data_IF_364108680170
#
_entry.id   IF_364108680170
#
_cell.length_a   1.000
_cell.length_b   1.000
_cell.length_c   1.000
_cell.angle_alpha   90.00
_cell.angle_beta   90.00
_cell.angle_gamma   90.00
#
_symmetry.space_group_name_H-M   'P 1'
#
loop_
_entity.id
_entity.type
_entity.pdbx_description
1 polymer ?
#
# COMPACT_ATOMS: atom_id res chain seq x y z
N UNK A 1 3.32 -34.81 8.42
CA UNK A 1 2.16 -33.71 8.27
C UNK A 1 3.22 -32.23 9.06
N UNK A 2 2.08 -31.24 9.69
CA UNK A 2 3.26 -30.22 9.57
C UNK A 2 2.56 -30.33 11.20
N UNK A 3 3.47 -29.65 12.21
CA UNK A 3 2.51 -29.43 13.39
C UNK A 3 2.66 -28.24 13.22
N UNK A 4 1.00 -27.62 14.40
CA UNK A 4 1.51 -26.30 14.22
C UNK A 4 2.62 -25.43 14.91
N UNK A 5 3.53 -25.78 15.47
CA UNK A 5 4.26 -25.76 16.23
C UNK A 5 5.59 -25.03 15.31
N UNK A 6 5.72 -25.96 13.87
CA UNK A 6 6.87 -26.08 13.18
C UNK A 6 6.54 -24.51 12.36
N UNK A 7 5.24 -24.31 12.15
CA UNK A 7 4.28 -22.76 11.37
C UNK A 7 4.94 -21.81 11.51
N UNK A 8 5.42 -22.29 13.34
CA UNK A 8 5.45 -20.78 14.34
C UNK A 8 6.40 -20.18 14.09
N UNK A 9 7.31 -20.92 13.72
CA UNK A 9 9.11 -20.42 13.33
C UNK A 9 9.42 -20.27 12.06
N UNK A 10 8.34 -20.86 10.82
CA UNK A 10 8.59 -20.15 9.07
C UNK A 10 8.70 -18.66 9.21
N UNK A 11 9.52 -18.25 8.28
CA UNK A 11 9.66 -17.35 7.59
C UNK A 11 8.92 -17.09 6.48
N UNK A 12 8.75 -15.60 6.04
CA UNK A 12 7.91 -15.22 4.95
C UNK A 12 7.85 -16.10 3.38
N UNK A 13 9.48 -16.75 3.45
CA UNK A 13 9.45 -17.56 2.25
C UNK A 13 10.10 -18.68 2.34
N UNK A 14 9.30 -19.29 3.57
CA UNK A 14 8.85 -20.87 3.96
C UNK A 14 7.69 -21.61 4.15
N UNK A 15 6.82 -20.67 3.65
CA UNK A 15 5.56 -20.80 4.02
C UNK A 15 4.95 -21.11 2.87
N UNK A 16 4.57 -22.71 1.93
CA UNK A 16 3.56 -23.11 1.11
C UNK A 16 2.60 -23.79 1.16
N UNK A 17 1.57 -23.95 0.49
CA UNK A 17 0.31 -24.56 0.90
C UNK A 17 0.86 -25.86 2.00
N UNK A 18 -0.07 -26.28 3.25
CA UNK A 18 0.22 -27.38 4.23
C UNK A 18 -0.88 -27.75 4.50
N UNK A 19 -1.20 -29.16 5.35
CA UNK A 19 -2.00 -30.16 6.11
C UNK A 19 -1.40 -29.80 7.71
N UNK A 20 -2.35 -29.31 8.52
CA UNK A 20 -3.00 -29.63 9.56
C UNK A 20 -3.60 -30.18 10.35
N UNK A 21 -3.59 -31.22 11.09
CA UNK A 21 -4.24 -32.01 11.74
C UNK A 21 -4.72 -31.06 13.24
N UNK A 22 -6.15 -30.97 13.51
CA UNK A 22 -6.85 -30.29 14.00
C UNK A 22 -7.73 -31.00 14.64
N UNK A 23 -8.09 -31.25 15.84
CA UNK A 23 -8.95 -31.85 16.52
C UNK A 23 -9.54 -33.22 15.63
N UNK A 24 -8.47 -34.23 15.30
CA UNK A 24 -8.94 -35.57 14.53
C UNK A 24 -9.29 -35.31 13.29
N UNK A 25 -9.63 -34.01 12.44
CA UNK A 25 -9.57 -33.55 11.45
C UNK A 25 -8.29 -32.78 10.44
N UNK A 26 -8.24 -32.74 9.40
CA UNK A 26 -7.29 -31.97 8.32
C UNK A 26 -7.92 -30.55 8.25
N UNK A 27 -6.84 -29.98 8.16
CA UNK A 27 -6.68 -28.27 7.80
C UNK A 27 -6.18 -28.55 6.72
N UNK A 28 -6.28 -28.68 5.52
CA UNK A 28 -5.49 -28.57 4.00
C UNK A 28 -5.55 -26.98 4.00
N UNK A 29 -4.38 -26.04 3.85
CA UNK A 29 -4.08 -24.70 3.96
C UNK A 29 -3.83 -24.67 2.06
N UNK A 30 -4.51 -24.17 1.27
CA UNK A 30 -4.28 -23.99 -0.28
C UNK A 30 -3.54 -22.75 -0.56
N UNK A 31 -3.77 -21.84 0.31
CA UNK A 31 -3.21 -20.11 -0.47
C UNK A 31 -3.06 -19.55 1.03
N UNK A 32 -1.97 -18.92 1.03
CA UNK A 32 -1.54 -18.19 2.36
C UNK A 32 -2.33 -16.92 2.31
N UNK A 33 -2.93 -16.16 2.97
CA UNK A 33 -3.49 -15.01 2.85
C UNK A 33 -2.70 -13.68 3.65
N UNK A 34 -2.20 -14.16 5.06
CA UNK A 34 -1.05 -12.97 5.73
C UNK A 34 -0.24 -13.77 6.28
N UNK A 35 0.69 -13.97 6.61
CA UNK A 35 1.78 -14.43 7.18
C UNK A 35 2.45 -12.95 8.06
N UNK A 36 2.46 -13.05 9.64
CA UNK A 36 3.01 -12.34 10.09
C UNK A 36 3.98 -13.52 11.16
N UNK A 37 5.32 -13.74 10.63
CA UNK A 37 6.27 -14.80 11.68
C UNK A 37 6.34 -14.75 13.09
N UNK A 38 6.01 -15.96 13.76
CA UNK A 38 5.80 -16.33 15.31
C UNK A 38 4.47 -15.34 16.11
N UNK A 39 3.93 -14.49 14.99
CA UNK A 39 2.92 -14.29 15.64
C UNK A 39 1.20 -14.72 15.31
N UNK A 40 1.24 -14.78 13.57
CA UNK A 40 0.00 -15.14 13.30
C UNK A 40 0.01 -15.44 11.55
N UNK A 41 -0.36 -16.55 11.54
CA UNK A 41 -0.90 -16.90 10.21
C UNK A 41 -2.55 -16.97 9.61
N UNK A 42 -2.80 -16.65 8.37
CA UNK A 42 -4.02 -16.53 7.37
C UNK A 42 -4.15 -17.22 6.42
N UNK A 43 -5.19 -18.33 6.46
CA UNK A 43 -5.34 -19.29 5.00
C UNK A 43 -6.48 -19.32 4.68
N UNK A 44 -6.57 -19.29 3.37
CA UNK A 44 -7.48 -19.91 2.69
C UNK A 44 -7.33 -21.74 2.09
N UNK A 45 -8.58 -22.49 3.04
CA UNK A 45 -8.11 -24.06 3.00
C UNK A 45 -9.37 -24.51 2.75
N UNK A 46 -9.11 -26.08 2.92
CA UNK A 46 -10.57 -26.75 3.42
C UNK A 46 -10.70 -27.44 4.73
N UNK A 47 -11.47 -27.53 5.67
CA UNK A 47 -11.75 -28.38 6.67
C UNK A 47 -13.10 -28.90 6.72
N UNK A 48 -13.07 -30.69 7.18
CA UNK A 48 -14.03 -31.80 7.06
C UNK A 48 -14.96 -31.63 5.93
N UNK A 49 -14.12 -31.15 4.49
CA UNK A 49 -14.39 -31.17 3.32
C UNK A 49 -14.72 -29.76 2.84
N UNK A 50 -15.16 -28.78 3.70
CA UNK A 50 -15.55 -27.54 3.74
C UNK A 50 -14.56 -26.18 3.33
N UNK A 51 -15.01 -25.43 2.60
CA UNK A 51 -13.85 -24.23 2.61
C UNK A 51 -13.98 -23.44 3.47
N UNK A 52 -13.26 -23.22 3.87
CA UNK A 52 -12.64 -21.92 5.63
C UNK A 52 -11.19 -21.41 5.51
N UNK A 53 -11.48 -19.82 6.20
CA UNK A 53 -10.82 -19.08 6.30
C UNK A 53 -10.22 -19.64 7.96
N UNK A 54 -9.17 -19.62 7.80
CA UNK A 54 -8.66 -20.60 9.20
C UNK A 54 -7.29 -19.53 9.80
N UNK A 55 -7.88 -18.54 10.52
CA UNK A 55 -6.52 -17.73 11.25
C UNK A 55 -5.65 -18.17 12.60
N UNK A 56 -4.72 -18.96 12.60
CA UNK A 56 -3.82 -19.38 13.19
C UNK A 56 -3.03 -18.59 14.15
N UNK A 57 -3.12 -18.35 15.18
CA UNK A 57 -2.45 -17.14 16.45
C UNK A 57 -1.26 -18.24 16.97
N UNK A 58 0.05 -17.57 17.14
CA UNK A 58 0.91 -18.69 17.71
C UNK A 58 1.47 -17.84 18.87
N UNK A 59 1.93 -18.78 20.02
CA UNK A 59 1.92 -18.40 21.38
C UNK A 59 0.78 -17.35 22.11
N UNK A 60 -0.27 -17.81 22.09
CA UNK A 60 -1.75 -16.83 21.86
C UNK A 60 -1.95 -16.99 23.54
N UNK A 61 -1.05 -16.64 24.29
CA UNK A 61 -1.24 -16.61 25.72
C UNK A 61 -2.21 -15.67 26.49
N UNK A 62 -2.64 -14.91 25.06
CA UNK A 62 -3.81 -13.77 26.04
C UNK A 62 -5.57 -14.12 25.56
N UNK A 63 -5.35 -15.46 24.58
CA UNK A 63 -6.41 -15.85 23.82
C UNK A 63 -7.27 -14.98 22.86
N UNK A 64 -5.83 -14.41 21.89
CA UNK A 64 -7.02 -13.21 20.99
C UNK A 64 -7.94 -14.60 20.18
N UNK A 65 -7.55 -15.25 19.80
CA UNK A 65 -8.22 -16.61 18.80
C UNK A 65 -9.67 -16.67 19.49
N UNK A 66 -9.60 -16.88 21.16
CA UNK A 66 -11.21 -17.11 21.53
C UNK A 66 -11.28 -15.85 22.01
N UNK A 67 -11.21 -14.85 21.90
CA UNK A 67 -11.69 -13.17 22.12
C UNK A 67 -11.86 -12.89 20.78
N UNK A 68 -11.59 -12.91 19.95
CA UNK A 68 -12.45 -12.57 18.24
C UNK A 68 -13.31 -13.65 17.79
N UNK A 69 -13.17 -15.25 18.37
CA UNK A 69 -14.27 -16.03 18.02
C UNK A 69 -15.81 -15.54 18.63
N UNK A 70 -15.18 -14.91 20.09
CA UNK A 70 -16.32 -14.73 21.00
C UNK A 70 -17.01 -13.00 20.62
N UNK A 71 -16.07 -11.97 19.86
CA UNK A 71 -16.91 -11.22 19.37
C UNK A 71 -17.62 -10.98 17.97
N UNK A 72 -17.17 -12.15 17.61
CA UNK A 72 -18.06 -12.00 15.95
C UNK A 72 -19.16 -12.60 16.11
N UNK A 73 -19.46 -13.61 17.03
CA UNK A 73 -20.79 -14.17 17.57
C UNK A 73 -21.63 -12.86 18.13
N UNK A 74 -20.96 -12.27 19.07
CA UNK A 74 -21.73 -11.20 19.69
C UNK A 74 -21.76 -9.91 18.69
N UNK A 75 -21.25 -9.36 17.38
CA UNK A 75 -21.79 -8.79 16.48
C UNK A 75 -22.47 -9.54 15.77
N UNK A 76 -22.62 -10.87 15.54
CA UNK A 76 -23.54 -11.22 14.64
C UNK A 76 -24.76 -11.32 15.10
N UNK A 77 -24.92 -11.49 16.32
CA UNK A 77 -25.90 -11.68 17.80
C UNK A 77 -27.01 -10.12 17.47
N UNK A 78 -26.22 -8.97 17.26
CA UNK A 78 -26.34 -7.65 17.03
C UNK A 78 -26.97 -6.87 15.96
N UNK A 79 -26.83 -8.27 14.65
CA UNK A 79 -26.94 -7.70 13.53
C UNK A 79 -26.08 -7.05 12.75
N UNK A 80 -24.73 -7.03 12.77
CA UNK A 80 -23.70 -6.87 12.20
C UNK A 80 -22.87 -7.57 11.29
N UNK A 81 -23.39 -7.51 10.36
CA UNK A 81 -22.59 -8.37 8.94
C UNK A 81 -21.42 -8.62 9.17
N UNK A 82 -20.73 -9.71 9.65
CA UNK A 82 -19.48 -10.77 9.90
C UNK A 82 -19.10 -11.65 9.36
N UNK A 83 -18.36 -12.15 9.09
CA UNK A 83 -17.78 -13.78 8.59
C UNK A 83 -18.80 -14.82 10.05
N UNK A 84 -19.10 -15.74 8.69
CA UNK A 84 -19.89 -16.54 10.25
C UNK A 84 -18.43 -17.42 10.90
N UNK A 85 -18.34 -17.53 12.18
CA UNK A 85 -17.83 -18.48 12.95
C UNK A 85 -18.02 -19.83 12.46
N UNK A 86 -17.29 -20.80 12.72
CA UNK A 86 -17.52 -21.97 12.56
C UNK A 86 -17.02 -22.78 14.02
N UNK A 87 -15.56 -22.95 14.23
CA UNK A 87 -15.59 -23.15 15.14
C UNK A 87 -13.98 -22.81 15.92
N UNK A 88 -13.80 -22.38 17.01
CA UNK A 88 -12.67 -22.26 17.70
C UNK A 88 -11.30 -23.50 18.31
N UNK A 89 -10.68 -24.09 17.76
CA UNK A 89 -9.41 -24.92 18.27
C UNK A 89 -8.48 -24.53 19.30
N UNK A 90 -7.79 -24.75 20.08
CA UNK A 90 -6.52 -24.88 20.97
C UNK A 90 -5.61 -26.03 20.49
N UNK A 91 -4.73 -26.10 20.47
CA UNK A 91 -3.45 -27.20 20.43
C UNK A 91 -2.17 -26.43 21.42
N UNK A 92 -2.08 -26.79 22.41
CA UNK A 92 -0.94 -26.59 23.24
C UNK A 92 -1.15 -24.74 23.52
N UNK A 93 -0.02 -23.93 23.02
CA UNK A 93 -0.07 -22.53 23.37
C UNK A 93 -0.40 -22.00 21.92
N UNK A 94 -1.23 -22.46 20.89
CA UNK A 94 -1.98 -21.77 19.40
C UNK A 94 -3.25 -22.20 20.11
N UNK A 95 -4.27 -21.11 19.07
CA UNK A 95 -5.16 -21.26 18.72
C UNK A 95 -5.57 -21.03 17.50
N UNK A 96 -6.75 -21.53 16.66
CA UNK A 96 -6.61 -21.51 15.50
C UNK A 96 -8.22 -21.34 15.41
N UNK A 97 -8.75 -19.97 14.50
CA UNK A 97 -10.07 -19.71 14.39
C UNK A 97 -10.37 -19.82 13.50
N UNK A 98 -11.54 -20.76 12.99
CA UNK A 98 -12.30 -21.36 11.95
C UNK A 98 -13.11 -20.26 11.07
N UNK A 99 -13.67 -19.74 10.01
CA UNK A 99 -14.57 -19.46 9.38
C UNK A 99 -15.07 -19.60 8.31
N UNK A 100 -16.30 -19.20 7.42
CA UNK A 100 -17.17 -19.33 6.72
C UNK A 100 -16.09 -18.58 5.84
N UNK A 101 -15.75 -18.80 4.50
CA UNK A 101 -15.19 -17.30 3.21
C UNK A 101 -16.12 -16.51 3.08
N UNK A 102 -16.20 -15.22 2.90
CA UNK A 102 -17.27 -14.56 2.42
C UNK A 102 -16.20 -14.67 0.79
N UNK A 103 -17.36 -14.73 0.01
CA UNK A 103 -17.14 -14.34 -1.27
C UNK A 103 -17.84 -13.21 -1.83
N UNK A 104 -17.03 -12.29 -2.44
CA UNK A 104 -17.19 -10.47 -2.49
C UNK A 104 -16.84 -9.64 -3.03
N UNK A 105 -16.57 -8.81 -3.84
CA UNK A 105 -15.76 -8.05 -3.94
C UNK A 105 -15.57 -7.02 -2.89
N UNK A 106 -14.10 -6.66 -3.19
CA UNK A 106 -13.51 -5.36 -1.99
C UNK A 106 -13.76 -4.57 -2.56
N UNK A 107 -14.70 -3.94 -1.38
CA UNK A 107 -15.49 -2.28 -1.29
C UNK A 107 -14.42 -1.29 -2.25
N UNK A 108 -13.17 -1.10 -1.47
CA UNK A 108 -12.44 0.05 -1.99
C UNK A 108 -11.82 -0.23 -3.59
N UNK A 109 -11.45 -1.27 -4.13
CA UNK A 109 -11.82 -1.81 -5.27
C UNK A 109 -13.08 -1.23 -6.36
N UNK A 110 -14.16 -1.57 -5.57
CA UNK A 110 -15.17 -1.32 -6.54
C UNK A 110 -15.26 0.20 -6.65
N UNK A 111 -15.19 0.69 -5.32
CA UNK A 111 -15.37 2.02 -5.76
C UNK A 111 -14.21 2.92 -6.47
N UNK A 112 -12.95 2.43 -6.34
CA UNK A 112 -11.80 2.59 -6.54
C UNK A 112 -11.99 2.69 -8.65
N UNK A 113 -12.37 1.73 -8.76
CA UNK A 113 -13.06 1.31 -10.11
C UNK A 113 -14.13 2.78 -11.09
N UNK A 114 -15.08 2.90 -10.06
CA UNK A 114 -16.55 3.40 -10.15
C UNK A 114 -17.39 3.82 -9.24
N UNK A 115 -16.40 5.31 -9.04
CA UNK A 115 -17.17 5.97 -7.77
C UNK A 115 -18.39 5.92 -8.29
N UNK A 116 -19.56 4.96 -6.16
CA UNK A 116 -20.57 4.81 -6.45
C UNK A 116 -21.27 5.55 -5.37
N UNK A 117 -21.89 6.48 -5.06
CA UNK A 117 -22.22 7.26 -3.90
C UNK A 117 -23.17 6.45 -3.27
N UNK A 118 -24.02 5.76 -3.75
CA UNK A 118 -25.18 4.96 -3.23
C UNK A 118 -24.29 3.78 -1.96
N UNK A 119 -23.28 2.80 -2.61
CA UNK A 119 -22.43 1.63 -2.48
C UNK A 119 -21.59 2.45 -1.40
N UNK A 120 -21.51 3.73 -0.95
CA UNK A 120 -20.54 4.58 0.11
C UNK A 120 -21.29 4.82 0.84
N UNK A 121 -22.60 5.10 0.66
CA UNK A 121 -23.77 5.98 1.65
C UNK A 121 -24.38 4.43 2.31
N UNK A 122 -24.61 3.15 2.25
CA UNK A 122 -24.40 1.84 2.69
C UNK A 122 -23.46 1.65 3.36
N UNK A 123 -22.02 1.79 2.90
CA UNK A 123 -20.89 1.74 4.10
C UNK A 123 -20.82 2.43 5.10
N UNK A 124 -21.52 3.74 4.79
CA UNK A 124 -21.33 4.38 6.28
C UNK A 124 -22.27 4.49 6.91
N UNK A 125 -23.53 3.48 6.61
CA UNK A 125 -24.25 3.21 7.34
C UNK A 125 -24.13 2.11 8.20
N UNK A 126 -23.77 0.88 7.73
CA UNK A 126 -23.22 0.18 8.27
C UNK A 126 -21.70 0.20 9.50
N UNK A 127 -20.83 1.53 9.14
CA UNK A 127 -20.32 1.73 10.41
C UNK A 127 -21.09 2.49 11.08
N UNK A 128 -22.23 3.13 11.18
CA UNK A 128 -22.94 4.20 11.76
C UNK A 128 -23.74 3.03 13.07
N UNK A 129 -24.27 2.06 12.15
CA UNK A 129 -24.97 0.58 12.76
C UNK A 129 -23.68 -0.08 13.85
N UNK A 130 -22.42 -0.21 13.61
CA UNK A 130 -21.47 -0.67 14.37
C UNK A 130 -20.93 0.00 15.44
N UNK A 131 -21.01 1.86 15.45
CA UNK A 131 -20.76 2.62 16.43
C UNK A 131 -21.85 2.68 17.31
N UNK A 132 -23.26 2.53 16.47
CA UNK A 132 -24.71 2.74 17.75
C UNK A 132 -24.90 1.40 18.36
N UNK A 133 -24.64 0.33 18.28
CA UNK A 133 -24.26 -0.71 18.73
C UNK A 133 -22.79 -0.95 19.70
N UNK A 134 -22.64 0.19 19.72
CA UNK A 134 -21.76 0.40 20.61
C UNK A 134 -19.59 0.23 20.84
N UNK A 135 -19.28 -0.10 19.26
CA UNK A 135 -18.42 -0.83 18.71
C UNK A 135 -18.06 0.12 17.63
N UNK A 136 -16.53 -0.02 17.74
CA UNK A 136 -15.81 0.91 16.62
C UNK A 136 -14.63 -0.12 15.98
N UNK A 137 -14.71 -0.08 14.70
CA UNK A 137 -12.90 -0.64 14.64
C UNK A 137 -12.26 0.26 14.29
N UNK A 138 -10.88 -0.40 15.11
CA UNK A 138 -10.12 0.70 15.08
C UNK A 138 -8.60 0.73 14.16
N UNK A 139 -9.07 -0.04 13.40
CA UNK A 139 -8.28 -0.36 11.71
C UNK A 139 -8.93 0.24 10.39
N UNK A 140 -10.13 0.72 10.68
CA UNK A 140 -10.80 1.23 10.02
C UNK A 140 -10.30 1.71 8.37
N UNK A 141 -10.42 0.84 7.65
CA UNK A 141 -10.41 1.15 5.73
C UNK A 141 -11.20 0.21 4.66
N UNK A 142 -11.17 0.62 3.55
CA UNK A 142 -12.01 -0.06 2.51
C UNK A 142 -11.92 -1.00 2.38
N UNK A 143 -10.90 -1.89 2.92
CA UNK A 143 -10.07 -3.13 2.54
C UNK A 143 -10.71 -4.33 3.45
N UNK A 144 -11.07 -3.72 4.59
CA UNK A 144 -12.16 -4.58 5.71
C UNK A 144 -13.64 -4.58 5.71
N UNK A 145 -14.22 -4.40 4.30
CA UNK A 145 -15.18 -4.08 3.43
C UNK A 145 -15.45 -5.32 2.74
N UNK A 146 -16.30 -6.05 2.43
CA UNK A 146 -16.68 -6.77 1.20
C UNK A 146 -18.27 -6.70 1.02
N UNK A 147 -18.26 -6.71 -0.34
CA UNK A 147 -20.14 -6.52 -1.09
C UNK A 147 -20.24 -7.72 -1.08
N UNK A 148 -20.80 -8.51 -0.89
CA UNK A 148 -21.58 -9.79 -1.49
C UNK A 148 -23.25 -9.59 -2.02
N UNK A 149 -23.49 -10.20 -3.02
CA UNK A 149 -24.22 -9.82 -3.47
C UNK A 149 -25.95 -10.18 -2.39
N UNK A 150 -25.74 -10.96 -1.91
CA UNK A 150 -26.76 -11.67 -1.13
C UNK A 150 -27.28 -11.17 0.50
N UNK A 151 -25.62 -10.22 0.92
CA UNK A 151 -25.72 -10.28 2.35
C UNK A 151 -25.36 -8.85 2.71
N UNK A 152 -24.68 -8.11 1.32
CA UNK A 152 -24.93 -6.87 1.43
C UNK A 152 -23.11 -6.42 1.61
N UNK A 153 -23.08 -5.68 2.76
CA UNK A 153 -21.79 -5.26 3.14
C UNK A 153 -21.07 -5.87 4.35
N UNK A 154 -20.19 -6.84 4.29
CA UNK A 154 -19.66 -8.07 5.18
C UNK A 154 -18.37 -7.09 6.11
N UNK A 155 -18.39 -7.02 7.26
CA UNK A 155 -17.25 -6.05 7.60
C UNK A 155 -16.38 -7.63 8.12
N UNK A 156 -15.28 -7.25 7.50
CA UNK A 156 -13.74 -8.44 7.84
C UNK A 156 -13.12 -7.48 9.47
N UNK A 157 -12.48 -8.42 9.48
CA UNK A 157 -11.07 -8.53 10.86
C UNK A 157 -11.82 -7.96 11.91
N UNK A 158 -12.72 -8.85 12.43
CA UNK A 158 -13.47 -8.49 13.65
C UNK A 158 -12.31 -8.12 14.66
N UNK A 159 -11.10 -8.67 15.30
CA UNK A 159 -10.36 -8.69 15.78
C UNK A 159 -9.52 -7.04 16.44
N UNK A 160 -9.86 -6.35 15.38
CA UNK A 160 -9.75 -4.89 15.48
C UNK A 160 -10.75 -4.21 16.08
N UNK A 161 -12.07 -4.95 16.09
CA UNK A 161 -13.19 -4.16 16.83
C UNK A 161 -13.23 -3.96 18.30
N UNK A 162 -13.75 -2.53 18.58
CA UNK A 162 -12.94 -2.38 20.47
C UNK A 162 -14.59 -1.56 20.97
N UNK A 163 -14.63 -1.68 22.27
CA UNK A 163 -16.16 -0.78 22.38
C UNK A 163 -16.06 0.46 22.51
N UNK A 164 -16.59 1.45 21.93
CA UNK A 164 -17.03 2.77 21.56
C UNK A 164 -16.19 3.20 23.11
N UNK A 165 -14.99 3.96 23.11
CA UNK A 165 -14.43 5.15 24.24
C UNK A 165 -15.97 5.65 24.73
N UNK A 166 -16.27 5.50 25.97
CA UNK A 166 -17.75 6.43 26.86
C UNK A 166 -17.42 7.66 27.11
N UNK A 167 -15.71 8.36 27.20
CA UNK A 167 -15.78 9.93 27.47
C UNK A 167 -15.63 10.77 26.07
N UNK A 168 -15.26 9.91 24.95
CA UNK A 168 -15.21 10.19 23.63
C UNK A 168 -16.00 9.72 22.45
N UNK A 169 -17.29 9.41 22.74
CA UNK A 169 -17.96 8.72 21.35
C UNK A 169 -17.92 9.55 20.38
N UNK A 170 -18.86 10.44 20.39
CA UNK A 170 -18.65 11.34 18.75
C UNK A 170 -17.60 11.68 18.12
N UNK A 171 -16.26 11.74 18.91
CA UNK A 171 -15.21 12.56 18.13
C UNK A 171 -14.26 10.93 17.55
N UNK A 172 -14.85 9.89 18.59
CA UNK A 172 -14.21 8.36 17.85
C UNK A 172 -14.33 7.98 16.76
N UNK A 173 -15.49 7.97 16.51
CA UNK A 173 -16.50 7.94 15.32
C UNK A 173 -15.71 9.38 14.23
N UNK A 174 -15.17 10.62 14.43
CA UNK A 174 -15.09 11.51 13.70
C UNK A 174 -13.39 11.07 13.26
N UNK A 175 -12.50 10.73 14.40
CA UNK A 175 -11.33 10.35 13.98
C UNK A 175 -11.08 8.83 13.21
N UNK A 176 -12.26 7.95 13.15
CA UNK A 176 -12.33 6.67 12.87
C UNK A 176 -12.57 7.01 10.78
N UNK A 177 -13.51 7.89 10.43
CA UNK A 177 -14.03 7.99 9.56
C UNK A 177 -12.49 9.15 8.83
N UNK A 178 -11.97 9.85 9.51
CA UNK A 178 -10.78 10.08 9.01
C UNK A 178 -9.81 9.26 8.85
N UNK A 179 -9.60 8.33 9.41
CA UNK A 179 -8.29 7.64 9.71
C UNK A 179 -8.68 6.44 8.34
N UNK A 180 -10.58 6.16 7.97
CA UNK A 180 -10.65 5.55 6.91
C UNK A 180 -10.26 6.33 5.43
N UNK A 181 -10.70 7.66 5.63
CA UNK A 181 -10.41 8.43 4.38
C UNK A 181 -9.29 8.29 3.95
N UNK A 182 -8.52 8.98 5.02
CA UNK A 182 -6.68 8.59 4.97
C UNK A 182 -5.95 7.39 4.57
N UNK A 183 -6.88 5.91 4.88
CA UNK A 183 -6.36 5.04 4.38
C UNK A 183 -6.67 4.28 2.54
N UNK A 184 -7.57 5.33 2.25
CA UNK A 184 -8.12 5.31 0.51
C UNK A 184 -7.15 5.72 0.18
N UNK A 185 -7.14 5.45 -1.56
CA UNK A 185 -6.19 6.39 -2.58
C UNK A 185 -6.30 7.59 -2.56
N UNK A 186 -5.32 8.77 -2.82
CA UNK A 186 -5.65 10.14 -3.01
C UNK A 186 -6.21 10.11 -4.46
N UNK A 187 -6.85 9.29 -4.96
CA UNK A 187 -7.90 10.04 -6.22
C UNK A 187 -9.29 9.89 -5.32
N UNK A 188 -9.84 8.42 -4.25
CA UNK A 188 -10.77 8.96 -4.03
C UNK A 188 -11.26 9.95 -2.51
N UNK A 189 -9.70 10.22 -2.00
CA UNK A 189 -9.97 10.95 -0.57
C UNK A 189 -11.27 11.97 -0.78
N UNK A 190 -10.92 13.11 -1.75
CA UNK A 190 -11.94 13.99 -2.35
C UNK A 190 -13.62 13.77 -2.07
N UNK A 191 -13.76 12.97 -2.49
CA UNK A 191 -14.94 12.50 -2.55
C UNK A 191 -14.92 11.76 -1.29
N UNK A 192 -14.82 10.72 -0.98
CA UNK A 192 -15.06 10.10 0.52
C UNK A 192 -14.73 11.12 1.78
N UNK A 193 -14.06 11.91 1.57
CA UNK A 193 -14.00 13.03 2.71
C UNK A 193 -15.62 13.57 2.77
N UNK A 194 -15.44 14.17 1.63
CA UNK A 194 -16.77 15.39 1.70
C UNK A 194 -18.10 14.30 1.75
N UNK A 195 -18.27 13.19 1.59
CA UNK A 195 -19.24 11.80 1.50
C UNK A 195 -19.63 12.01 3.08
N UNK A 196 -18.49 12.05 3.73
CA UNK A 196 -18.32 11.68 5.37
C UNK A 196 -18.98 12.64 6.28
N UNK A 197 -18.52 13.88 5.93
CA UNK A 197 -18.47 14.89 6.42
C UNK A 197 -20.01 15.87 6.19
N UNK A 198 -20.91 14.74 5.04
CA UNK A 198 -22.36 15.59 5.37
C UNK A 198 -22.59 14.07 5.82
N UNK A 199 -22.50 13.01 5.59
CA UNK A 199 -22.79 11.94 6.73
C UNK A 199 -23.24 12.18 8.03
N UNK A 200 -21.87 13.05 8.49
CA UNK A 200 -21.65 13.08 10.25
C UNK A 200 -22.83 14.27 10.44
N UNK A 201 -22.52 15.46 9.61
CA UNK A 201 -23.11 16.79 9.19
C UNK A 201 -25.12 16.31 9.88
N UNK A 202 -25.64 15.22 9.07
CA UNK A 202 -27.03 14.68 8.90
C UNK A 202 -27.34 13.92 10.32
N UNK A 203 -26.18 13.90 11.06
CA UNK A 203 -26.14 12.94 12.13
C UNK A 203 -26.03 13.41 13.51
N UNK A 204 -26.08 15.13 13.01
CA UNK A 204 -25.68 15.91 14.33
C UNK A 204 -24.49 15.73 14.76
N UNK A 205 -23.57 14.89 14.55
CA UNK A 205 -22.11 15.00 14.62
C UNK A 205 -21.14 15.82 14.12
N UNK A 206 -20.10 16.70 15.37
CA UNK A 206 -19.41 17.87 14.56
C UNK A 206 -18.38 17.53 14.53
N UNK A 207 -18.09 17.73 13.22
CA UNK A 207 -16.68 17.37 12.27
C UNK A 207 -16.31 18.67 11.65
N UNK A 208 -15.91 19.91 12.50
CA UNK A 208 -15.00 20.74 12.27
C UNK A 208 -14.24 21.05 11.87
N UNK A 209 -13.56 20.24 12.05
CA UNK A 209 -11.71 20.22 12.02
C UNK A 209 -11.76 18.78 11.35
N UNK A 210 -12.61 18.18 10.68
CA UNK A 210 -12.48 16.76 10.09
C UNK A 210 -11.27 16.44 8.60
N UNK A 211 -11.20 17.86 7.95
CA UNK A 211 -10.23 17.79 6.93
C UNK A 211 -8.92 17.98 7.39
N UNK A 212 -8.76 18.37 8.48
CA UNK A 212 -7.33 18.51 8.89
C UNK A 212 -7.02 17.23 9.61
N UNK A 213 -8.02 16.30 10.32
CA UNK A 213 -7.61 14.93 10.99
C UNK A 213 -7.23 14.06 9.58
N UNK A 214 -8.19 14.25 8.86
CA UNK A 214 -7.76 13.32 7.70
C UNK A 214 -6.30 13.43 6.91
N UNK A 215 -5.63 14.64 6.80
CA UNK A 215 -4.36 15.13 6.43
C UNK A 215 -3.42 14.82 7.62
N UNK A 216 -3.85 14.76 8.65
CA UNK A 216 -3.09 14.08 10.01
C UNK A 216 -2.70 12.88 10.01
N UNK A 217 -3.81 12.30 9.66
CA UNK A 217 -3.39 10.14 9.37
C UNK A 217 -2.89 10.02 8.60
N UNK A 218 -3.34 10.47 7.38
CA UNK A 218 -2.38 10.58 6.05
C UNK A 218 -0.94 11.15 6.12
N UNK A 219 -0.84 11.96 6.50
CA UNK A 219 0.83 12.36 6.72
C UNK A 219 1.53 11.09 7.73
N UNK A 220 0.62 11.09 8.97
CA UNK A 220 1.18 9.16 9.74
C UNK A 220 1.72 8.17 8.97
N UNK A 221 0.14 7.83 8.24
CA UNK A 221 0.36 6.91 7.10
C UNK A 221 1.63 7.12 6.44
N UNK A 222 1.87 8.04 5.73
CA UNK A 222 3.26 8.37 4.94
C UNK A 222 4.15 8.13 5.61
N UNK A 223 4.60 8.69 6.61
CA UNK A 223 5.36 8.65 7.41
C UNK A 223 5.74 7.27 8.17
N UNK A 224 4.93 6.81 8.50
CA UNK A 224 4.85 4.90 9.33
C UNK A 224 5.03 4.33 7.81
N UNK A 225 5.01 4.46 6.89
CA UNK A 225 4.95 3.81 5.45
C UNK A 225 6.45 3.54 4.71
N UNK A 226 6.97 5.34 5.29
CA UNK A 226 8.51 5.65 4.33
C UNK A 226 9.30 4.71 5.31
N UNK A 227 9.14 4.77 6.70
CA UNK A 227 9.96 3.84 7.60
C UNK A 227 10.10 2.44 7.41
N UNK A 228 9.49 1.88 6.75
CA UNK A 228 8.52 0.50 6.62
C UNK A 228 9.18 0.22 5.48
N UNK A 229 9.24 0.81 4.28
CA UNK A 229 9.86 0.28 3.01
C UNK A 229 11.42 0.67 2.99
N UNK A 230 11.91 0.75 4.37
CA UNK A 230 13.42 0.46 4.44
C UNK A 230 14.26 -0.93 5.10
N UNK A 231 13.27 -1.45 5.53
CA UNK A 231 13.08 -2.55 6.25
C UNK A 231 12.57 -4.30 5.73
N UNK A 232 13.14 -5.49 6.26
CA UNK A 232 12.64 -6.40 6.42
C UNK A 232 11.07 -5.89 6.45
N UNK A 233 9.69 -6.43 5.64
CA UNK A 233 8.96 -6.80 5.90
C UNK A 233 7.83 -7.50 4.95
N UNK A 234 6.90 -8.10 4.68
CA UNK A 234 5.67 -8.79 4.02
C UNK A 234 6.19 -8.22 2.87
N UNK A 235 5.93 -7.55 2.43
CA UNK A 235 6.56 -6.82 1.26
C UNK A 235 7.87 -7.18 0.34
N UNK A 236 8.72 -6.61 1.26
CA UNK A 236 10.87 -6.28 1.17
C UNK A 236 10.93 -7.19 2.12
N UNK A 237 12.08 -8.43 1.05
CA UNK A 237 13.29 -8.35 1.77
C UNK A 237 14.39 -7.85 1.19
N UNK A 238 14.87 -7.97 2.53
CA UNK A 238 16.31 -7.31 2.16
C UNK A 238 17.63 -8.61 2.58
N UNK A 239 18.70 -8.63 1.62
CA UNK A 239 19.62 -9.25 1.32
C UNK A 239 20.94 -8.60 1.67
N UNK A 240 21.64 -9.13 2.25
CA UNK A 240 23.15 -8.71 1.97
C UNK A 240 23.55 -9.65 0.72
N UNK A 241 24.80 -8.68 -0.09
CA UNK A 241 25.54 -9.09 -1.09
C UNK A 241 26.63 -8.25 -0.81
N UNK A 242 27.42 -8.91 -1.95
CA UNK A 242 28.96 -8.29 -1.51
C UNK A 242 28.95 -6.85 -1.68
N UNK A 243 29.54 -6.43 -1.56
CA UNK A 243 29.71 -4.89 -1.20
C UNK A 243 28.44 -4.14 -0.75
N UNK A 244 27.67 -4.57 -0.15
CA UNK A 244 25.75 -4.02 -0.44
C UNK A 244 25.08 -4.37 0.70
N UNK A 245 24.04 -4.14 0.37
CA UNK A 245 22.23 -4.76 0.36
C UNK A 245 21.60 -4.16 -0.61
N UNK A 246 20.73 -5.86 -0.78
CA UNK A 246 19.72 -5.51 -1.79
C UNK A 246 18.50 -5.34 -1.19
N UNK A 247 17.41 -4.76 -1.26
CA UNK A 247 16.43 -4.59 -1.55
C UNK A 247 15.34 -5.19 -2.59
N UNK A 248 14.64 -5.99 -2.24
CA UNK A 248 13.85 -6.85 -3.34
C UNK A 248 12.32 -6.83 -2.57
N UNK A 249 11.57 -6.64 -3.85
CA UNK A 249 9.95 -7.02 -3.92
C UNK A 249 9.75 -8.62 -4.17
N UNK A 250 9.16 -8.77 -2.91
CA UNK A 250 9.03 -10.53 -2.87
C UNK A 250 8.10 -11.01 -3.59
N UNK A 251 7.37 -10.23 -4.26
CA UNK A 251 6.18 -10.76 -5.18
C UNK A 251 7.36 -11.37 -6.67
N UNK A 252 8.06 -10.73 -6.57
CA UNK A 252 9.34 -10.72 -7.83
C UNK A 252 10.75 -11.62 -7.75
N UNK A 253 10.55 -12.20 -6.52
CA UNK A 253 11.75 -13.10 -5.59
C UNK A 253 12.54 -13.67 -6.48
N UNK A 254 11.60 -14.22 -7.84
CA UNK A 254 12.37 -15.57 -8.70
C UNK A 254 12.93 -14.67 -10.11
N UNK A 255 13.00 -13.34 -9.96
CA UNK A 255 14.08 -12.46 -10.80
C UNK A 255 15.20 -11.64 -10.28
N UNK A 256 14.71 -11.66 -9.02
CA UNK A 256 16.14 -11.44 -8.27
C UNK A 256 17.66 -11.69 -8.98
N UNK A 257 17.85 -12.85 -9.25
CA UNK A 257 18.71 -13.09 -9.58
C UNK A 257 19.61 -12.04 -11.26
N UNK A 258 18.63 -12.44 -12.01
CA UNK A 258 19.13 -11.57 -13.55
C UNK A 258 18.96 -10.17 -13.35
N UNK A 259 18.30 -9.68 -11.87
CA UNK A 259 18.36 -8.04 -11.80
C UNK A 259 20.08 -7.40 -11.02
N UNK A 260 20.29 -8.82 -10.45
CA UNK A 260 21.64 -8.52 -9.95
C UNK A 260 22.67 -8.90 -10.53
N UNK A 261 22.67 -9.64 -11.78
CA UNK A 261 23.44 -9.33 -12.78
C UNK A 261 23.46 -8.62 -13.70
N UNK A 262 22.04 -7.76 -14.15
CA UNK A 262 22.50 -6.30 -14.26
C UNK A 262 23.02 -5.32 -13.78
N UNK A 263 22.96 -5.56 -12.14
CA UNK A 263 23.75 -4.72 -11.56
C UNK A 263 25.27 -4.61 -11.48
N UNK A 264 25.94 -5.79 -11.92
CA UNK A 264 27.20 -6.54 -12.21
C UNK A 264 27.63 -5.99 -13.54
N UNK A 265 26.98 -6.26 -14.41
CA UNK A 265 26.93 -6.15 -16.04
C UNK A 265 26.20 -5.35 -16.41
N UNK A 266 26.32 -3.67 -16.61
CA UNK A 266 25.36 -3.11 -17.12
C UNK A 266 25.02 -3.26 -18.60
N UNK A 267 25.96 -3.44 -19.39
CA UNK A 267 25.94 -3.75 -20.88
C UNK A 267 24.89 -4.80 -21.42
N UNK A 268 24.93 -5.71 -20.61
CA UNK A 268 24.00 -7.14 -20.67
C UNK A 268 22.53 -6.23 -21.14
N UNK A 269 22.16 -5.10 -20.97
CA UNK A 269 20.53 -4.53 -21.23
C UNK A 269 21.47 -3.06 -22.69
N UNK A 270 20.25 -3.16 -23.17
CA UNK A 270 20.39 -1.76 -24.17
C UNK A 270 19.95 -0.44 -23.24
N UNK A 271 21.21 0.37 -24.10
CA UNK A 271 21.88 1.86 -23.41
C UNK A 271 20.47 2.85 -23.50
N UNK A 272 19.47 3.20 -22.93
CA UNK A 272 18.67 4.52 -23.46
C UNK A 272 18.74 5.93 -23.14
N UNK A 273 20.23 5.86 -21.78
CA UNK A 273 20.94 7.50 -21.26
C UNK A 273 21.73 6.94 -20.97
N UNK A 274 22.62 7.49 -21.46
CA UNK A 274 24.08 7.93 -21.32
C UNK A 274 24.20 9.27 -20.40
N UNK A 275 24.59 9.02 -18.84
CA UNK A 275 25.00 10.55 -17.96
C UNK A 275 25.76 10.14 -16.83
N UNK A 276 26.49 10.94 -17.23
CA UNK A 276 27.50 11.20 -15.34
C UNK A 276 27.19 10.81 -14.48
N UNK A 277 25.51 11.03 -14.11
CA UNK A 277 25.41 10.78 -12.78
C UNK A 277 24.55 9.62 -12.79
N UNK A 278 23.64 9.18 -13.81
CA UNK A 278 23.04 8.15 -13.94
C UNK A 278 22.91 7.90 -15.06
N UNK A 279 22.94 6.48 -15.56
CA UNK A 279 22.56 5.75 -16.91
C UNK A 279 21.42 5.28 -16.76
N UNK A 280 20.89 5.08 -17.57
CA UNK A 280 19.52 4.43 -17.83
C UNK A 280 19.50 2.84 -19.05
N UNK A 281 19.19 1.56 -18.42
CA UNK A 281 19.16 0.87 -19.95
C UNK A 281 18.28 -0.37 -19.19
N UNK A 282 17.57 -0.54 -20.59
CA UNK A 282 15.92 -1.16 -20.86
C UNK A 282 16.03 -2.03 -21.78
N UNK A 283 15.31 -3.30 -21.22
CA UNK A 283 15.16 -4.27 -22.20
C UNK A 283 13.12 -4.06 -22.48
N UNK A 284 12.49 -4.82 -22.92
CA UNK A 284 11.11 -4.75 -23.01
C UNK A 284 10.46 -4.93 -22.05
N UNK A 285 10.90 -5.69 -20.46
CA UNK A 285 10.51 -5.59 -19.32
C UNK A 285 10.74 -4.98 -18.45
N UNK A 286 11.94 -4.47 -18.08
CA UNK A 286 12.86 -3.59 -17.45
C UNK A 286 12.97 -2.18 -17.71
N UNK A 287 13.09 -2.00 -16.74
CA UNK A 287 13.72 -0.23 -16.87
C UNK A 287 15.23 -0.46 -15.45
N UNK A 288 16.41 -0.11 -16.02
CA UNK A 288 17.43 -0.27 -14.73
C UNK A 288 18.29 1.12 -14.68
N UNK A 289 18.06 1.97 -13.55
CA UNK A 289 19.06 3.01 -13.49
C UNK A 289 19.87 2.96 -12.39
N UNK A 290 21.41 2.95 -13.21
CA UNK A 290 22.80 3.42 -12.28
C UNK A 290 22.56 4.71 -11.94
N UNK A 291 22.99 4.74 -10.72
CA UNK A 291 22.80 6.00 -9.80
C UNK A 291 24.59 6.13 -9.81
N UNK A 292 25.59 6.95 -9.70
CA UNK A 292 27.06 6.78 -10.19
C UNK A 292 27.63 7.62 -9.41
N UNK A 293 27.40 8.30 -8.28
CA UNK A 293 27.81 9.05 -7.48
C UNK A 293 28.70 8.90 -6.68
N UNK A 294 29.57 8.37 -6.65
CA UNK A 294 30.68 8.13 -5.51
C UNK A 294 31.80 8.82 -4.59
N UNK A 295 31.08 9.99 -4.24
CA UNK A 295 31.92 11.10 -3.40
C UNK A 295 32.16 10.57 -1.67
N UNK A 296 32.49 11.14 -1.10
CA UNK A 296 32.46 10.55 0.65
C UNK A 296 31.35 11.39 0.47
N UNK A 297 30.61 12.93 0.18
CA UNK A 297 28.90 12.96 0.66
C UNK A 297 27.84 12.20 0.24
N UNK A 298 28.39 11.34 -1.00
CA UNK A 298 26.88 10.33 -1.59
C UNK A 298 27.27 8.92 -0.70
N UNK A 299 28.34 8.62 0.34
CA UNK A 299 28.29 8.04 1.20
C UNK A 299 28.00 8.01 2.10
N UNK A 300 27.91 9.34 2.78
CA UNK A 300 27.43 10.01 4.14
C UNK A 300 25.53 9.83 3.78
N UNK A 301 24.97 10.24 2.29
CA UNK A 301 23.68 9.98 2.39
C UNK A 301 23.24 8.67 2.08
N UNK A 302 24.26 8.01 1.84
CA UNK A 302 23.63 6.60 1.69
C UNK A 302 23.29 6.02 3.28
N UNK A 303 24.53 6.24 4.44
CA UNK A 303 23.91 6.10 5.56
C UNK A 303 22.92 6.57 6.18
N UNK A 304 22.73 7.92 5.96
CA UNK A 304 21.12 8.24 6.66
C UNK A 304 19.90 8.01 5.34
N UNK A 305 20.28 7.02 4.58
CA UNK A 305 19.12 6.17 3.97
C UNK A 305 18.62 7.49 3.13
N UNK A 306 19.71 8.65 2.49
CA UNK A 306 18.81 9.54 1.24
C UNK A 306 19.92 9.86 -0.04
N UNK A 307 20.26 7.84 -0.63
CA UNK A 307 20.64 8.29 -2.04
C UNK A 307 19.59 8.39 -2.72
N UNK A 308 19.51 8.85 -3.73
CA UNK A 308 19.10 8.59 -4.88
C UNK A 308 18.25 7.50 -5.17
N UNK A 309 18.82 6.26 -5.25
CA UNK A 309 18.28 5.16 -5.21
C UNK A 309 17.44 4.64 -4.04
N UNK A 310 17.49 5.08 -2.86
CA UNK A 310 17.01 5.08 -1.58
C UNK A 310 15.85 6.09 -2.01
N UNK A 311 15.59 7.20 -2.29
CA UNK A 311 14.57 7.91 -2.32
C UNK A 311 13.68 7.75 -3.05
N UNK A 312 13.83 7.23 -4.62
CA UNK A 312 13.25 6.58 -5.64
C UNK A 312 12.40 5.14 -4.96
N UNK A 313 13.35 4.70 -4.59
CA UNK A 313 12.84 3.24 -3.93
C UNK A 313 11.54 3.45 -2.78
N UNK A 314 11.92 4.35 -1.83
CA UNK A 314 10.83 4.64 -0.84
C UNK A 314 9.93 5.50 -1.24
N UNK A 315 9.58 6.18 -2.17
CA UNK A 315 8.51 7.26 -2.99
C UNK A 315 7.74 6.40 -4.06
N UNK A 316 8.75 5.48 -4.85
CA UNK A 316 8.09 4.67 -5.50
C UNK A 316 6.88 3.73 -4.82
N UNK A 317 7.20 3.11 -3.46
CA UNK A 317 6.13 2.39 -3.09
C UNK A 317 5.65 3.08 -2.20
N UNK A 318 5.59 4.50 -1.33
CA UNK A 318 4.80 5.21 -0.89
C UNK A 318 3.69 5.74 -1.68
N UNK A 319 3.82 6.08 -3.28
CA UNK A 319 3.38 6.65 -4.80
C UNK A 319 2.12 5.37 -4.35
N UNK A 320 2.92 4.32 -4.87
CA UNK A 320 2.18 2.83 -5.01
C UNK A 320 1.14 3.14 -3.84
N UNK A 321 1.32 2.99 -2.06
CA UNK A 321 0.59 3.14 -1.66
C UNK A 321 -0.81 3.82 -1.24
N UNK A 322 -0.63 4.66 -1.86
CA UNK A 322 -1.31 6.01 -2.27
C UNK A 322 -2.06 6.21 -3.49
N UNK A 323 -2.01 5.21 -4.34
CA UNK A 323 -2.57 5.00 -5.17
C UNK A 323 -2.56 6.14 -6.63
N UNK A 324 -1.11 6.59 -6.24
CA UNK A 324 -0.59 7.72 -7.22
C UNK A 324 -0.10 6.56 -8.40
N UNK A 325 -0.60 7.05 -9.69
CA UNK A 325 -0.01 6.19 -11.13
C UNK A 325 1.79 6.29 -11.17
N UNK A 326 2.34 5.38 -11.06
CA UNK A 326 3.93 5.49 -11.10
C UNK A 326 4.15 3.23 -11.34
N UNK A 327 5.31 3.27 -11.88
CA UNK A 327 5.83 1.95 -11.95
C UNK A 327 6.57 1.80 -10.66
N UNK A 328 6.03 0.90 -9.94
CA UNK A 328 6.19 0.17 -8.34
C UNK A 328 7.99 -0.36 -8.58
N UNK A 329 8.89 -0.10 -7.78
CA UNK A 329 10.42 -0.82 -8.16
C UNK A 329 9.94 -2.01 -7.39
N UNK A 330 10.75 -2.71 -8.09
CA UNK A 330 10.88 -4.49 -8.10
C UNK A 330 12.40 -4.71 -7.50
N UNK A 331 13.80 -3.87 -7.18
CA UNK A 331 14.54 -4.39 -6.61
C UNK A 331 15.83 -2.60 -6.57
N UNK A 332 16.49 -2.91 -5.36
CA UNK A 332 17.42 -1.50 -4.78
C UNK A 332 18.31 -2.39 -4.69
N UNK A 333 19.47 -1.82 -5.30
CA UNK A 333 20.77 -2.50 -4.86
C UNK A 333 21.55 -1.36 -4.17
N UNK A 334 22.11 -1.15 -2.79
CA UNK A 334 22.98 0.19 -2.45
C UNK A 334 24.50 -0.62 -1.70
N UNK A 335 25.46 -0.06 -2.86
CA UNK A 335 26.61 -0.43 -2.32
C UNK A 335 27.18 0.49 -1.64
N UNK A 336 27.66 -0.45 0.20
CA UNK A 336 27.74 0.46 1.04
C UNK A 336 29.39 0.39 1.03
N UNK A 337 30.06 -0.73 0.41
CA UNK A 337 30.96 -0.21 0.80
C UNK A 337 32.05 -0.86 -0.85
N UNK A 338 33.68 -1.54 -0.31
CA UNK A 338 34.08 -0.99 -1.37
C UNK A 338 34.62 0.15 -2.44
N UNK A 339 34.87 -0.07 -3.63
CA UNK A 339 35.29 0.79 -4.79
C UNK A 339 34.02 1.53 -5.37
N UNK A 340 32.56 1.10 -5.54
CA UNK A 340 31.38 1.46 -5.66
C UNK A 340 30.54 1.91 -4.60
N UNK A 341 31.09 2.16 -3.25
CA UNK A 341 30.54 2.45 -2.13
C UNK A 341 29.74 3.87 -2.16
N UNK A 342 28.40 4.27 -1.98
CA UNK A 342 27.80 5.24 -2.11
C UNK A 342 26.86 4.90 -3.53
N UNK A 343 27.24 4.42 -4.71
CA UNK A 343 26.48 3.95 -5.82
C UNK A 343 24.93 3.31 -5.70
N UNK A 344 24.30 3.35 -6.11
CA UNK A 344 23.13 2.56 -6.10
C UNK A 344 22.54 2.54 -7.97
N UNK A 345 21.95 0.87 -7.99
CA UNK A 345 21.17 0.34 -8.76
C UNK A 345 19.59 0.36 -8.26
N UNK A 346 18.76 0.57 -8.88
CA UNK A 346 17.44 0.18 -8.95
C UNK A 346 16.55 -0.32 -10.26
N UNK A 347 15.66 -1.48 -10.34
CA UNK A 347 14.93 -2.08 -11.03
C UNK A 347 13.67 -1.48 -10.94
N UNK A 348 12.94 -0.91 -12.27
CA UNK A 348 11.60 -0.93 -12.60
C UNK A 348 10.94 -1.69 -13.45
N UNK A 349 9.48 -2.24 -13.33
CA UNK A 349 9.10 -2.77 -14.81
C UNK A 349 8.61 -1.35 -15.54
N UNK A 350 9.18 -1.92 -16.66
CA UNK A 350 9.02 -1.04 -18.02
C UNK A 350 7.40 -0.85 -18.34
N UNK A 351 6.75 0.10 -18.44
CA UNK A 351 5.65 0.57 -19.33
C UNK A 351 5.77 0.58 -20.66
N UNK A 352 4.49 0.13 -21.19
CA UNK A 352 4.87 0.23 -22.20
C UNK A 352 3.82 1.58 -22.75
N UNK A 353 4.52 2.33 -22.66
CA UNK A 353 4.07 4.29 -22.68
C UNK A 353 4.82 5.05 -23.09
N UNK A 354 4.87 6.30 -23.71
CA UNK A 354 5.35 7.27 -24.51
C UNK A 354 4.94 8.46 -23.21
N UNK A 355 6.66 9.52 -23.25
CA UNK A 355 6.46 10.51 -22.76
C UNK A 355 5.74 11.26 -22.99
N UNK A 356 5.10 12.20 -22.16
CA UNK A 356 3.91 13.48 -22.37
C UNK A 356 4.53 14.30 -23.22
N UNK A 357 6.11 14.61 -23.34
CA UNK A 357 6.59 15.59 -23.93
C UNK A 357 6.15 15.04 -25.23
N UNK A 358 6.19 13.79 -25.66
CA UNK A 358 6.24 13.55 -26.94
C UNK A 358 4.87 13.55 -27.46
N UNK A 359 4.02 13.26 -26.89
CA UNK A 359 2.31 13.72 -27.44
C UNK A 359 2.41 15.27 -27.39
N UNK A 360 3.09 15.90 -26.61
CA UNK A 360 2.93 17.18 -26.54
C UNK A 360 3.21 17.46 -27.88
N UNK A 361 4.27 17.69 -28.16
CA UNK A 361 5.03 17.50 -29.51
C UNK A 361 4.43 17.18 -30.83
N UNK A 362 3.45 15.72 -30.50
CA UNK A 362 3.15 15.66 -32.02
C UNK A 362 1.13 15.18 -32.35
N UNK A 363 0.76 15.76 -30.82
CA UNK A 363 -0.39 14.86 -30.91
C UNK A 363 -1.11 16.52 -29.34
N UNK A 364 -0.91 18.47 -30.28
CA UNK A 364 -1.33 18.78 -28.94
C UNK A 364 -2.70 18.55 -28.13
N UNK A 365 -3.84 18.33 -28.99
CA UNK A 365 -5.14 18.00 -28.29
C UNK A 365 -5.18 17.14 -27.04
N UNK A 366 -4.65 16.14 -27.88
CA UNK A 366 -4.30 15.07 -26.58
C UNK A 366 -3.77 15.10 -25.24
N UNK A 367 -2.32 16.16 -25.50
CA UNK A 367 -2.16 16.74 -24.62
C UNK A 367 -2.49 17.49 -23.79
N UNK A 368 -3.08 18.17 -24.20
CA UNK A 368 -4.22 19.30 -23.52
C UNK A 368 -5.65 18.58 -22.15
N UNK A 369 -5.78 17.83 -23.13
CA UNK A 369 -6.52 16.57 -22.34
C UNK A 369 -6.03 15.64 -20.97
N UNK A 370 -4.82 15.03 -21.26
CA UNK A 370 -4.18 14.57 -20.16
C UNK A 370 -3.78 15.79 -19.39
N UNK A 371 -3.23 17.00 -19.97
CA UNK A 371 -2.34 17.74 -19.22
C UNK A 371 -3.57 18.18 -17.65
N UNK A 372 -5.02 18.32 -18.11
CA UNK A 372 -6.30 18.50 -16.54
C UNK A 372 -5.84 17.20 -15.83
N UNK A 373 -5.57 16.12 -16.60
CA UNK A 373 -5.30 14.91 -15.58
C UNK A 373 -4.63 15.00 -14.63
N UNK A 374 -2.97 15.83 -15.13
CA UNK A 374 -1.83 16.17 -14.12
C UNK A 374 -2.42 16.94 -13.32
N UNK A 375 -2.87 18.22 -13.69
CA UNK A 375 -2.81 19.54 -12.93
C UNK A 375 -4.11 18.71 -11.61
N UNK A 376 -5.19 17.82 -12.02
CA UNK A 376 -6.05 17.43 -10.59
C UNK A 376 -5.06 16.76 -10.24
N UNK A 377 -3.72 15.73 -10.09
CA UNK A 377 -2.62 15.17 -9.21
C UNK A 377 -1.91 16.09 -8.82
N UNK A 378 -1.68 17.46 -9.28
CA UNK A 378 -1.01 18.28 -8.67
C UNK A 378 -1.85 18.79 -7.41
N UNK A 379 -2.71 18.87 -7.52
CA UNK A 379 -3.85 19.04 -6.65
C UNK A 379 -4.15 18.31 -5.59
N UNK A 380 -4.20 16.71 -5.92
CA UNK A 380 -3.73 16.14 -4.54
C UNK A 380 -2.67 15.72 -4.20
N UNK A 381 -1.86 16.67 -4.85
CA UNK A 381 -0.33 16.33 -4.38
C UNK A 381 0.01 17.53 -3.46
N UNK A 382 -0.74 18.27 -3.70
CA UNK A 382 -0.81 19.80 -2.74
C UNK A 382 -1.86 19.44 -1.22
N UNK A 383 -2.71 18.53 -1.44
CA UNK A 383 -3.40 17.91 -0.02
C UNK A 383 -2.79 17.30 0.68
N UNK A 384 -2.41 16.09 -0.09
CA UNK A 384 -1.06 15.29 0.56
C UNK A 384 0.33 15.80 0.76
N UNK A 385 0.38 16.84 0.34
CA UNK A 385 1.94 17.71 1.13
C UNK A 385 2.94 17.10 0.84
N UNK A 386 2.91 16.16 -0.80
CA UNK A 386 3.73 15.48 -1.52
C UNK A 386 4.00 16.54 -2.22
N UNK A 387 5.72 16.61 -2.99
CA UNK A 387 6.13 16.96 -4.27
C UNK A 387 6.83 16.03 -5.15
N UNK A 388 6.78 15.59 -6.76
CA UNK A 388 7.55 15.24 -7.20
C UNK A 388 9.11 15.44 -7.37
N UNK A 389 9.44 16.94 -7.15
CA UNK A 389 10.71 17.85 -7.46
C UNK A 389 11.57 17.66 -8.89
N UNK A 390 10.79 16.87 -9.72
CA UNK A 390 11.31 17.52 -11.33
C UNK A 390 10.14 17.04 -12.47
N UNK A 391 8.86 17.65 -11.83
CA UNK A 391 7.87 17.83 -12.54
C UNK A 391 7.72 18.23 -14.01
N UNK A 392 8.45 17.49 -15.04
CA UNK A 392 8.59 17.80 -16.45
C UNK A 392 7.65 16.82 -17.12
N UNK A 393 7.16 17.05 -18.45
CA UNK A 393 6.52 16.42 -19.61
C UNK A 393 7.27 15.16 -19.68
N UNK A 394 8.71 14.85 -19.81
CA UNK A 394 9.64 14.04 -19.92
C UNK A 394 9.06 13.01 -18.62
N UNK A 395 8.78 12.99 -17.72
CA UNK A 395 8.69 12.40 -16.41
C UNK A 395 7.69 11.92 -16.16
N UNK A 396 6.79 12.11 -17.02
CA UNK A 396 4.66 11.90 -17.35
C UNK A 396 4.81 10.71 -18.58
N UNK A 397 4.63 9.33 -18.23
CA UNK A 397 4.55 8.54 -19.25
C UNK A 397 2.67 8.85 -19.73
N UNK A 398 2.61 8.17 -20.67
CA UNK A 398 0.76 7.87 -21.06
C UNK A 398 1.14 6.29 -22.31
N UNK A 399 -0.07 5.92 -21.74
CA UNK A 399 -0.31 4.96 -22.43
C UNK A 399 -1.36 5.40 -23.31
N UNK A 400 -1.46 4.16 -24.24
CA UNK A 400 -3.27 4.12 -25.61
C UNK A 400 -4.02 4.62 -24.73
N UNK A 401 -4.39 4.02 -23.54
CA UNK A 401 -5.78 4.36 -22.94
C UNK A 401 -5.71 5.72 -22.22
N UNK A 402 -4.77 6.79 -22.38
CA UNK A 402 -4.58 8.32 -21.88
C UNK A 402 -4.67 7.76 -20.35
N UNK A 403 -3.84 6.49 -19.73
CA UNK A 403 -3.36 6.56 -18.06
C UNK A 403 -2.26 7.02 -18.06
N UNK A 404 -1.65 8.36 -17.19
CA UNK A 404 -0.83 8.60 -16.71
C UNK A 404 -0.11 7.82 -15.84
N UNK A 405 1.40 7.75 -16.44
CA UNK A 405 2.31 7.59 -14.87
C UNK A 405 3.35 8.05 -14.89
N UNK A 406 3.64 8.68 -13.14
CA UNK A 406 4.88 9.63 -12.78
C UNK A 406 5.75 8.67 -12.67
N UNK A 407 7.05 8.90 -12.92
CA UNK A 407 8.64 8.58 -13.29
C UNK A 407 9.69 9.40 -12.97
N UNK A 408 10.37 8.55 -12.38
CA UNK A 408 11.98 9.45 -12.13
C UNK A 408 11.40 10.55 -10.36
N UNK A 409 11.40 9.45 -9.68
CA UNK A 409 10.86 9.90 -7.89
C UNK A 409 12.37 10.59 -6.96
N UNK A 410 13.29 10.19 -7.87
CA UNK A 410 14.73 10.00 -7.59
C UNK A 410 15.28 11.85 -6.43
N UNK A 411 14.05 12.76 -6.86
CA UNK A 411 14.01 13.74 -6.11
C UNK A 411 12.55 13.92 -5.47
N UNK A 412 11.73 13.37 -5.51
CA UNK A 412 10.36 13.18 -4.90
C UNK A 412 10.78 13.11 -3.15
N UNK A 413 9.28 14.10 -2.91
CA UNK A 413 9.36 13.92 -1.11
C UNK A 413 8.23 14.67 -0.85
N UNK A 414 7.67 14.37 0.65
CA UNK A 414 6.90 14.72 1.25
C UNK A 414 7.12 16.06 2.25
N UNK A 415 6.29 16.77 2.92
CA UNK A 415 6.43 17.11 4.12
C UNK A 415 5.28 17.62 5.47
N UNK A 416 6.24 17.46 6.62
CA UNK A 416 4.94 17.71 7.39
C UNK A 416 4.69 19.10 7.62
N UNK A 417 5.75 19.86 7.14
CA UNK A 417 5.60 21.43 6.99
C UNK A 417 4.69 22.15 6.11
N UNK A 418 3.12 22.44 6.73
CA UNK A 418 2.21 23.09 5.54
C UNK A 418 3.11 24.27 4.26
N UNK A 419 3.56 24.88 4.60
CA UNK A 419 4.66 25.98 4.32
C UNK A 419 5.50 25.62 3.32
N UNK A 420 6.06 24.68 3.68
CA UNK A 420 6.99 24.22 2.51
C UNK A 420 6.41 23.03 1.45
N UNK A 421 5.23 22.40 2.11
CA UNK A 421 4.91 21.34 0.68
C UNK A 421 4.34 22.46 0.15
N UNK A 422 3.43 23.44 0.49
CA UNK A 422 2.95 24.50 -0.77
C UNK A 422 3.84 24.96 -1.37
N UNK A 423 4.90 25.55 -1.23
CA UNK A 423 6.10 26.00 -1.37
C UNK A 423 6.97 24.52 -2.93
N UNK A 424 6.99 23.48 -2.59
CA UNK A 424 7.62 22.26 -3.42
C UNK A 424 6.39 22.25 -3.98
N UNK A 425 4.96 22.02 -4.31
CA UNK A 425 4.09 21.91 -5.13
C UNK A 425 3.88 23.00 -5.96
N UNK A 426 4.40 24.59 -5.62
CA UNK A 426 4.12 25.61 -6.86
C UNK A 426 5.00 25.46 -7.33
N UNK A 427 6.44 25.09 -7.08
CA UNK A 427 7.71 24.73 -7.88
C UNK A 427 7.27 23.51 -9.00
N UNK A 428 6.53 22.47 -8.48
CA UNK A 428 6.55 21.42 -9.90
C UNK A 428 5.36 21.70 -10.21
N UNK A 429 4.12 22.81 -10.22
CA UNK A 429 3.12 23.26 -10.96
C UNK A 429 3.82 24.37 -12.03
N UNK A 430 4.68 25.18 -11.18
CA UNK A 430 5.40 26.32 -12.35
C UNK A 430 6.61 25.33 -13.47
N UNK A 431 6.40 23.91 -12.94
CA UNK A 431 8.17 23.13 -14.01
C UNK A 431 6.97 22.48 -15.16
N UNK A 432 5.81 21.68 -14.83
CA UNK A 432 4.93 21.64 -15.43
C UNK A 432 4.31 22.40 -16.35
N UNK A 433 4.32 23.82 -16.09
CA UNK A 433 3.26 24.48 -17.33
C UNK A 433 4.22 24.90 -18.11
N UNK A 434 5.41 25.27 -17.74
CA UNK A 434 6.17 25.61 -18.75
C UNK A 434 6.79 24.81 -20.05
N UNK A 435 6.42 23.20 -19.80
CA UNK A 435 6.73 22.44 -20.74
C UNK A 435 5.61 23.09 -21.97
N UNK A 436 4.59 23.72 -21.67
CA UNK A 436 4.15 24.68 -22.67
C UNK A 436 4.50 25.40 -23.78
N UNK A 437 5.77 26.14 -23.02
CA UNK A 437 6.13 27.03 -23.90
C UNK A 437 7.54 26.75 -24.68
N UNK A 438 8.11 25.60 -24.18
CA UNK A 438 9.13 24.77 -24.85
C UNK A 438 8.83 23.93 -26.02
N UNK A 439 7.31 23.43 -25.99
CA UNK A 439 6.70 22.30 -26.66
C UNK A 439 6.04 23.42 -28.00
N UNK A 440 5.99 24.21 -28.42
CA UNK A 440 5.41 25.75 -28.86
C UNK A 440 4.74 25.10 -30.38
#
# INVERSE_FOLDING_TARGET
MTALSDLQHRCWDEIEPFSLELAQETLVAKSILRHLPGKRLVVNGRWQGQPVIAKLFFNDKKAVGQHEYALLRKLASQGVQVPETIAVLEQGAHTVLLMKPVVGAELGTLLEKTFNPALLQSLLDTVWQLYDAGWIQTDLHLGNFLVDEARGIVCLDAGEIRPVPSKRGSRALVDNLALMCSQASLALQDQLILQCYQFMRARGVDGCDFENKCRKFLLKRMVQADRKWQRNCSAIRLESIKDGVAYIDREYRDKARTWLAYCENPEGLPLIKKGSRISVFADESWVVKHYQESSLKARLKQKMKHSRGMISWRQGWLWALLGIPTPRPVMLVEFTEGVRAGTSVIVFPRLQSQALSLVMEQQRSRAEHLAESVRLWLERFLWAGISHGDMKAQNILVNDNDDISFIDLDNASFSVRARRAKAKNRKDRMRFERNWEQFR
#
